data_IF_640330539405
#
_entry.id   IF_640330539405
#
_cell.length_a   1.000
_cell.length_b   1.000
_cell.length_c   1.000
_cell.angle_alpha   90.00
_cell.angle_beta   90.00
_cell.angle_gamma   90.00
#
_symmetry.space_group_name_H-M   'P 1'
#
loop_
_entity.id
_entity.type
_entity.pdbx_description
1 polymer ?
#
# COMPACT_ATOMS: atom_id res chain seq x y z
N UNK A 1 -42.13 -5.30 17.63
CA UNK A 1 -42.48 -5.90 16.66
C UNK A 1 -42.86 -4.79 15.17
N UNK A 2 -42.52 -4.52 13.96
CA UNK A 2 -43.23 -3.94 13.51
C UNK A 2 -42.25 -2.16 13.40
N UNK A 3 -41.51 -2.13 14.25
CA UNK A 3 -41.08 -0.47 14.21
C UNK A 3 -39.57 -0.61 13.25
N UNK A 4 -40.05 0.55 12.98
CA UNK A 4 -38.50 1.01 11.87
C UNK A 4 -37.44 1.54 12.94
N UNK A 5 -36.61 0.76 12.69
CA UNK A 5 -34.84 1.13 13.58
C UNK A 5 -34.33 2.07 12.88
N UNK A 6 -34.13 3.21 12.83
CA UNK A 6 -33.33 4.01 12.29
C UNK A 6 -31.99 4.10 12.62
N UNK A 7 -30.86 3.32 11.28
CA UNK A 7 -29.43 3.69 12.05
C UNK A 7 -28.60 4.93 11.38
N UNK A 8 -28.44 6.01 12.12
CA UNK A 8 -27.70 6.94 12.06
C UNK A 8 -26.22 6.40 12.67
N UNK A 9 -25.57 6.94 11.35
CA UNK A 9 -23.93 7.53 11.33
C UNK A 9 -23.80 8.93 11.17
N UNK A 10 -22.82 9.80 12.31
CA UNK A 10 -22.61 10.80 12.12
C UNK A 10 -23.48 11.83 11.68
N UNK A 11 -24.70 11.91 11.97
CA UNK A 11 -26.28 12.26 12.28
C UNK A 11 -26.24 12.33 10.84
N UNK A 12 -25.94 11.44 9.54
CA UNK A 12 -26.70 10.98 8.20
C UNK A 12 -27.77 9.71 8.44
N UNK A 13 -28.56 9.21 8.20
CA UNK A 13 -29.51 8.37 7.84
C UNK A 13 -29.16 7.16 6.87
N UNK A 14 -28.30 5.84 7.20
CA UNK A 14 -27.95 5.16 6.41
C UNK A 14 -28.94 4.19 6.03
N UNK A 15 -29.60 3.72 7.41
CA UNK A 15 -30.77 2.80 6.85
C UNK A 15 -31.66 2.82 8.08
N UNK A 16 -33.47 2.22 7.75
CA UNK A 16 -34.00 2.25 8.46
C UNK A 16 -35.02 0.64 8.15
N UNK A 17 -34.27 -0.32 8.53
CA UNK A 17 -34.57 -1.50 7.85
C UNK A 17 -35.80 -1.70 9.34
N UNK A 18 -36.86 -2.77 9.33
CA UNK A 18 -38.35 -2.65 10.01
C UNK A 18 -37.54 -4.05 10.58
N UNK A 19 -37.77 -3.91 11.89
CA UNK A 19 -36.95 -4.77 13.32
C UNK A 19 -38.55 -6.06 12.68
N UNK A 20 -37.71 -7.31 12.08
CA UNK A 20 -38.29 -8.71 11.88
C UNK A 20 -38.65 -9.22 12.60
N UNK A 21 -37.22 -9.30 13.56
CA UNK A 21 -37.40 -10.62 14.58
C UNK A 21 -36.55 -9.81 16.04
N UNK A 22 -37.20 -10.39 17.05
CA UNK A 22 -36.50 -9.89 18.30
C UNK A 22 -35.11 -10.47 18.24
N UNK A 23 -34.27 -9.06 18.62
CA UNK A 23 -32.80 -9.80 18.41
C UNK A 23 -32.24 -9.87 19.99
N UNK A 24 -32.54 -11.26 20.54
CA UNK A 24 -31.64 -11.44 21.65
C UNK A 24 -30.26 -11.41 22.12
N UNK A 25 -29.44 -11.06 23.30
CA UNK A 25 -28.37 -10.72 23.25
C UNK A 25 -26.99 -11.97 23.16
N UNK A 26 -27.83 -12.71 22.25
CA UNK A 26 -27.06 -14.39 21.89
C UNK A 26 -27.17 -14.32 20.23
N UNK A 27 -27.96 -13.51 19.94
CA UNK A 27 -28.02 -13.81 18.58
C UNK A 27 -27.45 -12.31 17.92
N UNK A 28 -26.97 -12.37 16.39
CA UNK A 28 -26.02 -11.39 15.28
C UNK A 28 -27.51 -10.70 14.81
N UNK A 29 -27.29 -9.16 15.11
CA UNK A 29 -28.25 -8.45 14.40
C UNK A 29 -27.89 -8.36 12.82
N UNK A 30 -28.88 -8.52 11.65
CA UNK A 30 -28.93 -8.54 9.97
C UNK A 30 -29.37 -7.18 9.81
N UNK A 31 -28.80 -6.47 9.20
CA UNK A 31 -29.19 -5.21 8.37
C UNK A 31 -28.89 -5.61 6.71
N UNK A 32 -30.22 -5.36 6.84
CA UNK A 32 -30.81 -5.68 5.42
C UNK A 32 -31.45 -4.54 4.69
N UNK A 33 -30.74 -4.27 3.44
CA UNK A 33 -31.28 -3.08 2.57
C UNK A 33 -30.35 -3.58 1.04
N UNK A 34 -30.52 -2.54 0.44
CA UNK A 34 -30.37 -2.65 -1.01
C UNK A 34 -28.59 -1.67 -1.44
N UNK A 35 -27.69 -2.74 -0.97
CA UNK A 35 -26.25 -2.16 -0.44
C UNK A 35 -25.92 -2.97 -1.97
N UNK A 36 -24.69 -2.35 -2.46
CA UNK A 36 -24.05 -3.08 -3.27
C UNK A 36 -22.87 -4.08 -2.49
N UNK A 37 -22.08 -4.46 -2.99
CA UNK A 37 -20.72 -5.20 -2.22
C UNK A 37 -19.59 -4.58 -1.38
N UNK A 38 -19.59 -3.35 -2.43
CA UNK A 38 -18.64 -2.23 -2.26
C UNK A 38 -18.67 -1.40 -0.92
N UNK A 39 -19.83 -1.04 -0.96
CA UNK A 39 -20.90 -0.40 0.07
C UNK A 39 -20.81 -0.92 1.24
N UNK A 40 -21.24 -2.23 1.66
CA UNK A 40 -21.75 -3.15 2.69
C UNK A 40 -19.87 -2.85 3.08
N UNK A 41 -19.26 -3.33 2.44
CA UNK A 41 -17.70 -3.15 2.71
C UNK A 41 -17.52 -2.31 3.23
N UNK A 42 -17.62 -0.74 3.13
CA UNK A 42 -17.22 0.27 3.80
C UNK A 42 -17.96 0.40 4.96
N UNK A 43 -19.27 0.00 5.07
CA UNK A 43 -20.16 0.53 6.15
C UNK A 43 -19.67 -0.59 7.25
N UNK A 44 -19.34 -2.28 7.01
CA UNK A 44 -19.00 -3.23 7.72
C UNK A 44 -17.33 -2.39 8.49
N UNK A 45 -16.68 -1.68 7.58
CA UNK A 45 -15.62 -0.85 8.22
C UNK A 45 -15.54 0.39 9.20
N UNK A 46 -16.72 1.20 8.95
CA UNK A 46 -17.21 2.18 9.47
C UNK A 46 -17.96 2.05 10.76
N UNK A 47 -18.31 0.89 10.85
CA UNK A 47 -19.25 0.33 11.74
C UNK A 47 -17.84 -0.68 12.94
N UNK A 48 -17.13 -1.37 12.43
CA UNK A 48 -16.19 -1.91 13.33
C UNK A 48 -14.88 -1.08 13.50
N UNK A 49 -14.88 -0.15 13.39
CA UNK A 49 -14.14 1.71 13.66
C UNK A 49 -14.23 2.30 14.69
N UNK A 50 -16.00 2.06 15.14
CA UNK A 50 -16.40 2.82 15.89
C UNK A 50 -16.93 4.25 15.69
N UNK A 51 -16.56 4.65 16.15
CA UNK A 51 -17.11 6.25 16.81
C UNK A 51 -15.56 6.92 16.84
N UNK A 52 -14.90 7.48 16.01
CA UNK A 52 -13.48 7.64 16.73
C UNK A 52 -13.59 9.31 17.01
N UNK A 53 -13.33 9.37 18.19
CA UNK A 53 -13.50 10.30 19.35
C UNK A 53 -12.64 11.17 19.19
N UNK A 54 -11.80 11.19 17.79
CA UNK A 54 -10.55 12.11 17.77
C UNK A 54 -10.41 12.52 16.41
N UNK A 55 -9.94 13.68 16.04
CA UNK A 55 -10.32 14.59 14.96
C UNK A 55 -9.09 13.79 13.78
N UNK A 56 -8.74 12.98 13.63
CA UNK A 56 -8.08 12.75 12.28
C UNK A 56 -7.31 13.81 11.54
N UNK A 57 -6.41 14.52 12.08
CA UNK A 57 -5.58 15.55 11.15
C UNK A 57 -4.83 14.78 10.08
N UNK A 58 -5.53 14.58 8.99
CA UNK A 58 -4.07 14.36 7.79
C UNK A 58 -3.20 15.06 7.88
N UNK A 59 -2.14 14.32 8.66
CA UNK A 59 -0.71 14.99 8.71
C UNK A 59 0.22 15.15 7.21
N UNK A 60 -0.25 14.05 6.34
CA UNK A 60 0.22 14.33 4.98
C UNK A 60 -0.32 12.53 4.59
N UNK A 61 -0.72 13.16 3.52
CA UNK A 61 -1.48 11.73 2.21
C UNK A 61 -0.38 12.18 0.61
N UNK A 62 0.44 11.72 0.88
CA UNK A 62 1.39 11.73 -0.46
C UNK A 62 1.13 10.55 -1.26
N UNK A 63 -0.34 11.51 -2.16
CA UNK A 63 -0.45 10.33 -3.45
C UNK A 63 0.23 10.36 -4.48
N UNK A 64 1.42 9.42 -4.70
CA UNK A 64 2.69 9.76 -5.65
C UNK A 64 1.91 8.87 -7.10
N UNK A 65 1.87 10.06 -7.87
CA UNK A 65 0.93 9.29 -9.12
C UNK A 65 1.84 8.45 -9.84
N UNK A 66 1.38 7.54 -10.62
CA UNK A 66 2.05 6.16 -10.55
C UNK A 66 2.97 6.31 -11.60
N UNK A 67 2.82 7.74 -12.18
CA UNK A 67 3.11 7.86 -13.97
C UNK A 67 4.57 8.95 -13.08
N UNK A 68 4.49 9.48 -12.57
CA UNK A 68 5.72 10.02 -11.79
C UNK A 68 7.41 9.13 -11.55
N UNK A 69 5.88 7.65 -10.71
CA UNK A 69 7.02 6.66 -10.69
C UNK A 69 7.29 6.25 -11.71
N UNK A 70 6.94 5.73 -12.50
CA UNK A 70 6.99 4.79 -13.98
C UNK A 70 8.54 6.02 -14.46
N UNK A 71 8.27 6.89 -14.69
CA UNK A 71 9.37 8.19 -15.33
C UNK A 71 10.46 8.10 -14.46
N UNK A 72 9.98 7.74 -13.02
CA UNK A 72 11.49 7.71 -12.15
C UNK A 72 12.53 6.61 -12.27
N UNK A 73 11.69 5.55 -12.54
CA UNK A 73 12.41 4.31 -12.97
C UNK A 73 13.09 3.94 -13.81
N UNK A 74 12.01 4.37 -15.06
CA UNK A 74 13.22 4.97 -16.52
C UNK A 74 13.99 5.51 -16.22
N UNK A 75 14.35 6.69 -16.03
CA UNK A 75 15.47 7.88 -16.50
C UNK A 75 16.70 6.91 -15.07
N UNK A 76 16.10 6.85 -13.64
CA UNK A 76 17.02 6.04 -12.90
C UNK A 76 17.73 5.18 -13.14
N UNK A 77 17.18 4.26 -14.45
CA UNK A 77 17.50 2.95 -15.06
C UNK A 77 18.94 3.64 -16.14
N UNK A 78 18.55 4.27 -16.48
CA UNK A 78 19.29 5.36 -17.57
C UNK A 78 20.75 5.31 -16.92
N UNK A 79 20.27 6.44 -16.14
CA UNK A 79 21.52 6.97 -15.31
C UNK A 79 22.05 5.77 -14.38
N UNK A 80 21.84 4.93 -14.03
CA UNK A 80 22.43 3.85 -13.25
C UNK A 80 23.59 2.80 -14.45
N UNK A 81 22.79 2.62 -15.44
CA UNK A 81 23.80 2.13 -16.30
C UNK A 81 24.75 2.86 -17.25
N UNK A 82 24.81 4.08 -17.31
CA UNK A 82 25.74 4.89 -17.61
C UNK A 82 26.52 5.40 -16.64
N UNK A 83 26.22 5.63 -15.36
CA UNK A 83 27.39 5.87 -14.29
C UNK A 83 27.75 4.39 -14.33
N UNK A 84 27.51 3.24 -14.20
CA UNK A 84 28.29 1.78 -13.99
C UNK A 84 29.16 1.74 -15.21
N UNK A 85 28.91 1.93 -16.18
CA UNK A 85 29.86 1.91 -17.61
C UNK A 85 31.02 2.97 -17.30
N UNK A 86 30.88 4.12 -17.00
CA UNK A 86 31.67 5.36 -17.09
C UNK A 86 33.00 4.97 -15.43
N UNK A 87 31.92 4.58 -14.31
CA UNK A 87 33.05 3.60 -13.59
C UNK A 87 34.05 2.92 -13.81
N UNK A 88 32.79 1.49 -14.33
CA UNK A 88 33.99 0.43 -15.00
C UNK A 88 34.96 0.81 -15.72
N UNK A 89 34.76 1.69 -16.73
CA UNK A 89 35.91 2.40 -17.78
C UNK A 89 37.09 3.42 -17.01
N UNK A 90 36.47 4.12 -15.93
CA UNK A 90 37.94 4.53 -15.37
C UNK A 90 38.84 3.68 -14.20
N UNK A 91 37.79 2.41 -13.26
CA UNK A 91 38.32 2.07 -13.34
C UNK A 91 39.77 0.94 -13.87
N UNK A 92 39.20 0.83 -15.23
CA UNK A 92 40.22 0.00 -15.91
C UNK A 92 41.35 0.74 -16.52
N UNK A 93 40.85 1.89 -16.93
CA UNK A 93 42.15 3.03 -17.22
C UNK A 93 43.20 3.45 -16.40
N UNK A 94 42.92 3.78 -15.17
CA UNK A 94 43.41 4.24 -13.88
C UNK A 94 44.39 2.81 -12.97
N UNK A 95 43.63 2.05 -13.20
CA UNK A 95 43.88 0.76 -12.58
C UNK A 95 45.00 -0.29 -13.18
N UNK A 96 44.49 -0.15 -14.77
CA UNK A 96 44.78 -1.16 -15.54
C UNK A 96 44.70 -2.45 -15.37
N UNK A 97 45.42 -3.58 -14.76
CA UNK A 97 45.36 -5.12 -14.53
C UNK A 97 44.38 -4.84 -12.91
N UNK A 98 44.54 -4.58 -12.12
CA UNK A 98 44.28 -4.81 -11.13
C UNK A 98 43.18 -4.33 -10.93
N UNK A 99 42.77 -2.64 -12.21
CA UNK A 99 41.23 -2.41 -12.07
C UNK A 99 40.33 -3.39 -13.08
N UNK A 100 40.77 -4.11 -13.35
CA UNK A 100 39.71 -5.44 -14.05
C UNK A 100 39.59 -6.65 -13.08
N UNK A 101 40.74 -6.80 -12.19
CA UNK A 101 40.26 -7.42 -10.93
C UNK A 101 39.02 -6.98 -9.86
N UNK A 102 39.44 -5.82 -9.74
CA UNK A 102 38.53 -4.69 -9.33
C UNK A 102 36.69 -5.06 -9.70
N UNK A 103 36.65 -4.88 -11.38
CA UNK A 103 34.98 -4.83 -11.87
C UNK A 103 34.88 -6.03 -11.82
N UNK A 104 35.69 -6.96 -12.03
CA UNK A 104 34.97 -8.85 -11.38
C UNK A 104 34.27 -8.76 -10.17
N UNK A 105 35.43 -8.27 -8.94
CA UNK A 105 35.08 -8.18 -7.90
C UNK A 105 33.40 -7.36 -7.09
N UNK A 106 33.07 -6.57 -7.86
CA UNK A 106 32.26 -5.49 -7.95
C UNK A 106 30.93 -5.97 -8.42
N UNK A 107 31.20 -7.20 -9.80
CA UNK A 107 30.43 -7.78 -10.18
C UNK A 107 29.83 -9.01 -9.82
N UNK A 108 31.05 -9.53 -8.41
CA UNK A 108 30.02 -10.37 -7.61
C UNK A 108 29.66 -9.92 -6.73
N UNK A 109 29.93 -8.67 -5.77
CA UNK A 109 29.64 -7.99 -4.46
C UNK A 109 27.90 -7.82 -5.00
N UNK A 110 27.94 -7.19 -6.63
CA UNK A 110 26.51 -7.08 -6.89
C UNK A 110 25.30 -8.21 -7.12
N UNK A 111 25.89 -9.37 -7.70
CA UNK A 111 24.95 -10.54 -7.60
C UNK A 111 24.82 -10.69 -6.07
N UNK A 112 25.86 -10.82 -5.10
CA UNK A 112 25.46 -11.74 -3.70
C UNK A 112 24.38 -10.16 -2.93
N UNK A 113 24.93 -9.16 -3.49
CA UNK A 113 23.69 -8.34 -2.64
C UNK A 113 22.29 -8.20 -3.21
N UNK A 114 22.48 -8.38 -5.04
CA UNK A 114 20.94 -8.63 -4.97
C UNK A 114 20.41 -10.03 -4.38
N UNK A 115 21.01 -11.09 -4.31
CA UNK A 115 20.39 -12.41 -3.76
C UNK A 115 19.93 -12.50 -2.83
N UNK A 116 20.52 -10.98 -1.58
CA UNK A 116 20.23 -11.04 -0.22
C UNK A 116 18.90 -10.49 -0.41
N UNK A 117 18.71 -9.72 -1.22
CA UNK A 117 17.13 -8.48 -1.05
C UNK A 117 16.44 -9.65 -1.46
N UNK A 118 16.89 -10.67 -2.96
CA UNK A 118 15.64 -11.39 -2.94
C UNK A 118 15.59 -12.36 -2.20
N UNK A 119 16.34 -13.10 -1.19
CA UNK A 119 15.76 -14.29 -0.09
C UNK A 119 15.29 -13.39 1.16
N UNK A 120 15.55 -12.09 1.45
CA UNK A 120 14.80 -12.02 2.41
C UNK A 120 13.82 -10.50 2.10
N UNK A 121 12.89 -11.06 1.51
CA UNK A 121 11.74 -9.95 1.14
C UNK A 121 11.05 -9.27 2.54
N UNK A 122 11.75 -7.98 2.76
CA UNK A 122 10.90 -7.27 3.53
C UNK A 122 10.12 -6.30 3.08
#
# INVERSE_FOLDING_TARGET
MGKRLAIFLDNEMISAPVVEATITATERGYIKGQFTIDEAGSLAIQLNSGSLDVPLTIIGQENIDPTLGADSIQKSKQAAIIGIVLLLLFMVIYYRLLGLIACISLGIYGVFFLAIFSVFPI
#
